data_IF_470828552806
#
_entry.id   IF_470828552806
#
_cell.length_a   1.000
_cell.length_b   1.000
_cell.length_c   1.000
_cell.angle_alpha   90.00
_cell.angle_beta   90.00
_cell.angle_gamma   90.00
#
_symmetry.space_group_name_H-M   'P 1'
#
loop_
_entity.id
_entity.type
_entity.pdbx_description
1 polymer ?
#
# COMPACT_ATOMS: atom_id res chain seq x y z
N UNK A 1 17.25 -21.83 0.16
CA UNK A 1 15.84 -21.82 0.12
C UNK A 1 15.06 -20.78 1.39
N UNK A 2 15.99 -20.52 2.48
CA UNK A 2 15.51 -20.17 3.64
C UNK A 2 15.27 -18.64 3.43
N UNK A 3 14.53 -18.40 4.27
CA UNK A 3 13.73 -17.20 4.50
C UNK A 3 15.11 -15.74 3.94
N UNK A 4 15.71 -15.65 4.86
CA UNK A 4 17.07 -14.76 4.81
C UNK A 4 17.60 -14.67 3.14
N UNK A 5 17.73 -15.89 2.88
CA UNK A 5 18.51 -16.04 1.77
C UNK A 5 17.44 -15.18 0.51
N UNK A 6 16.17 -15.36 0.54
CA UNK A 6 15.32 -15.21 -0.64
C UNK A 6 15.57 -13.29 -0.35
N UNK A 7 14.81 -12.88 1.44
CA UNK A 7 15.02 -11.54 1.43
C UNK A 7 16.66 -10.79 1.04
N UNK A 8 17.74 -10.90 1.48
CA UNK A 8 19.03 -10.69 1.08
C UNK A 8 18.96 -10.96 -0.43
N UNK A 9 18.83 -12.02 -1.31
CA UNK A 9 18.86 -12.02 -2.14
C UNK A 9 18.37 -10.78 -3.38
N UNK A 10 17.03 -11.03 -2.81
CA UNK A 10 16.24 -9.67 -3.49
C UNK A 10 16.85 -8.53 -3.62
N UNK A 11 17.21 -7.89 -1.61
CA UNK A 11 17.62 -6.37 -1.43
C UNK A 11 18.85 -6.28 -2.39
N UNK A 12 19.68 -7.27 -2.30
CA UNK A 12 21.27 -6.96 -3.33
C UNK A 12 20.57 -7.21 -4.59
N UNK A 13 20.38 -8.12 -5.14
CA UNK A 13 19.97 -8.49 -6.67
C UNK A 13 18.66 -7.21 -7.56
N UNK A 14 17.76 -7.16 -6.87
CA UNK A 14 16.89 -6.03 -7.17
C UNK A 14 17.29 -4.60 -7.84
N UNK A 15 18.28 -4.02 -7.32
CA UNK A 15 18.71 -2.54 -7.28
C UNK A 15 19.21 -2.62 -8.54
N UNK A 16 19.97 -3.74 -8.93
CA UNK A 16 20.95 -3.85 -10.55
C UNK A 16 20.20 -4.32 -11.70
N UNK A 17 19.03 -4.76 -11.40
CA UNK A 17 17.75 -4.92 -12.59
C UNK A 17 17.57 -3.58 -13.28
N UNK A 18 17.90 -3.96 -14.65
CA UNK A 18 17.38 -2.60 -15.58
C UNK A 18 15.66 -2.35 -15.39
N UNK A 19 16.09 -1.04 -15.44
CA UNK A 19 14.70 -0.48 -16.35
C UNK A 19 13.53 -1.26 -17.40
N UNK A 20 12.49 -1.89 -17.02
CA UNK A 20 12.20 -3.06 -18.08
C UNK A 20 12.46 -4.28 -18.11
N UNK A 21 13.23 -4.52 -16.77
CA UNK A 21 13.57 -5.83 -16.41
C UNK A 21 12.59 -6.71 -15.46
N UNK A 22 12.83 -8.03 -15.48
CA UNK A 22 11.80 -9.04 -13.71
C UNK A 22 13.06 -9.41 -13.32
N UNK A 23 12.74 -9.44 -12.06
CA UNK A 23 12.73 -10.12 -10.99
C UNK A 23 12.36 -11.16 -10.56
N UNK A 24 12.24 -12.26 -10.29
CA UNK A 24 11.17 -13.48 -10.08
C UNK A 24 12.09 -14.54 -8.86
N UNK A 25 11.25 -14.68 -7.81
CA UNK A 25 11.51 -16.00 -6.67
C UNK A 25 10.68 -16.99 -6.24
N UNK A 26 11.53 -18.37 -6.75
CA UNK A 26 11.17 -18.99 -6.68
C UNK A 26 11.12 -19.94 -5.48
N UNK A 27 9.75 -20.94 -5.16
CA UNK A 27 9.92 -21.57 -3.72
C UNK A 27 9.57 -20.44 -2.81
N UNK A 28 8.64 -19.35 -3.03
CA UNK A 28 8.28 -18.94 -1.90
C UNK A 28 7.28 -19.75 -0.64
N UNK A 29 6.83 -20.84 -1.48
CA UNK A 29 6.25 -21.52 -0.40
C UNK A 29 6.49 -22.12 0.63
N UNK A 30 7.92 -22.22 0.66
CA UNK A 30 9.28 -22.21 1.79
C UNK A 30 8.26 -21.92 2.94
N UNK A 31 7.99 -19.87 2.56
CA UNK A 31 7.72 -19.25 3.83
C UNK A 31 6.24 -19.91 4.95
N UNK A 32 5.80 -20.97 4.34
CA UNK A 32 4.94 -21.63 5.10
C UNK A 32 4.99 -22.79 6.03
N UNK A 33 6.55 -22.74 5.21
CA UNK A 33 7.15 -24.59 6.15
C UNK A 33 8.18 -24.26 7.57
N UNK A 34 8.09 -24.81 8.31
CA UNK A 34 8.44 -25.14 9.85
C UNK A 34 10.20 -25.34 8.90
N UNK A 35 10.09 -26.44 8.46
CA UNK A 35 11.58 -26.90 8.48
C UNK A 35 12.72 -26.06 7.54
N UNK A 36 12.00 -24.45 7.07
CA UNK A 36 12.44 -23.61 6.41
C UNK A 36 12.62 -22.15 7.22
N UNK A 37 12.36 -22.30 8.35
CA UNK A 37 12.05 -20.95 9.06
C UNK A 37 10.72 -20.57 8.67
N UNK A 38 9.56 -20.78 8.01
CA UNK A 38 8.45 -20.01 7.41
C UNK A 38 7.66 -20.66 8.67
N UNK A 39 6.26 -20.06 8.76
CA UNK A 39 4.84 -20.17 9.66
C UNK A 39 3.77 -18.99 8.81
N UNK A 40 2.60 -19.93 8.70
CA UNK A 40 1.64 -18.90 8.47
C UNK A 40 1.75 -17.32 9.15
N UNK A 41 1.98 -16.23 8.37
CA UNK A 41 2.11 -15.23 8.99
C UNK A 41 3.09 -14.55 10.06
N UNK A 42 4.36 -15.83 9.36
CA UNK A 42 5.25 -15.43 10.56
C UNK A 42 6.38 -14.28 10.21
N UNK A 43 6.42 -13.15 11.04
CA UNK A 43 7.58 -12.05 10.52
C UNK A 43 8.59 -12.69 9.98
N UNK A 44 9.48 -11.81 9.32
CA UNK A 44 10.79 -12.37 9.16
C UNK A 44 10.68 -13.40 7.69
N UNK A 45 9.30 -14.00 7.14
CA UNK A 45 9.45 -14.81 5.83
C UNK A 45 9.20 -13.72 4.94
N UNK A 46 9.72 -14.93 3.66
CA UNK A 46 9.79 -13.33 2.37
C UNK A 46 8.30 -13.00 2.13
N UNK A 47 7.27 -14.12 1.95
CA UNK A 47 6.05 -14.01 1.73
C UNK A 47 5.75 -12.50 2.32
N UNK A 48 6.34 -12.65 3.88
CA UNK A 48 5.57 -11.08 4.65
C UNK A 48 6.36 -10.23 4.59
N UNK A 49 7.39 -10.43 4.21
CA UNK A 49 8.39 -9.06 3.58
C UNK A 49 8.08 -8.72 2.40
N UNK A 50 7.74 -9.52 1.15
CA UNK A 50 6.96 -8.66 0.12
C UNK A 50 5.93 -8.38 0.34
N UNK A 51 4.51 -8.69 1.40
CA UNK A 51 3.79 -7.89 1.31
C UNK A 51 3.94 -6.80 2.04
N UNK A 52 4.54 -5.95 2.68
CA UNK A 52 5.35 -4.73 3.20
C UNK A 52 5.71 -4.16 1.99
N UNK A 53 6.43 -4.73 0.77
CA UNK A 53 6.61 -3.85 -0.44
C UNK A 53 5.68 -3.49 -1.17
N UNK A 54 3.78 -4.16 -0.58
CA UNK A 54 2.88 -3.00 -1.54
C UNK A 54 2.63 -1.94 -0.73
N UNK A 55 3.08 -1.65 0.60
CA UNK A 55 2.58 -0.14 1.33
C UNK A 55 3.56 0.28 -0.09
N UNK A 56 4.81 0.38 0.27
CA UNK A 56 6.13 1.22 -0.37
C UNK A 56 5.43 0.73 -2.24
N UNK A 57 5.45 0.11 -2.76
CA UNK A 57 4.93 0.02 -4.21
C UNK A 57 3.44 1.40 -4.36
N UNK A 58 3.22 1.52 -3.22
CA UNK A 58 1.99 2.78 -3.58
C UNK A 58 2.20 3.93 -2.64
N UNK A 59 3.75 4.25 -2.34
CA UNK A 59 3.99 5.28 -1.91
C UNK A 59 4.06 6.49 -1.82
N UNK A 60 3.69 6.73 -2.62
CA UNK A 60 3.12 7.82 -3.66
C UNK A 60 1.69 8.64 -3.00
N UNK A 61 0.68 7.35 -2.81
CA UNK A 61 -0.39 7.78 -2.30
C UNK A 61 -0.39 8.26 -0.95
N UNK A 62 0.51 7.86 -0.10
CA UNK A 62 0.47 7.81 1.57
C UNK A 62 0.17 9.41 1.96
N UNK A 63 -0.27 9.68 3.15
CA UNK A 63 -0.16 10.44 3.70
C UNK A 63 0.34 10.99 4.88
N UNK A 64 0.82 9.18 4.83
CA UNK A 64 1.74 9.15 6.17
C UNK A 64 3.26 9.94 6.41
N UNK A 65 3.69 11.20 7.14
CA UNK A 65 4.74 11.87 7.10
C UNK A 65 6.19 11.40 7.30
N UNK A 66 6.13 10.13 7.38
CA UNK A 66 7.00 8.76 7.86
C UNK A 66 7.52 7.62 6.56
N UNK A 67 6.45 8.12 6.01
CA UNK A 67 6.51 6.84 5.19
C UNK A 67 6.94 7.54 4.05
N UNK A 68 8.36 7.31 3.62
CA UNK A 68 9.05 8.51 2.31
C UNK A 68 8.91 7.32 0.70
N UNK A 69 8.83 7.54 -0.27
CA UNK A 69 9.11 7.64 -1.43
C UNK A 69 10.49 7.00 -1.70
N UNK A 70 10.98 6.37 -1.67
CA UNK A 70 12.14 5.12 -2.13
C UNK A 70 12.15 4.51 -3.90
N UNK A 71 13.39 4.44 -3.65
CA UNK A 71 13.52 3.76 -5.19
C UNK A 71 13.25 2.38 -5.34
N UNK A 72 12.17 1.62 -4.73
CA UNK A 72 11.18 0.62 -5.31
C UNK A 72 10.34 1.54 -5.36
N UNK A 73 9.89 2.58 -4.79
CA UNK A 73 8.37 3.08 -5.51
C UNK A 73 8.80 3.97 -6.74
N UNK A 74 9.77 3.96 -6.89
CA UNK A 74 9.96 5.05 -8.22
C UNK A 74 10.91 3.98 -9.45
N UNK A 75 10.76 2.36 -9.07
CA UNK A 75 11.46 1.65 -10.35
C UNK A 75 10.77 0.30 -10.12
N UNK A 76 9.64 0.35 -9.70
CA UNK A 76 8.47 -1.12 -9.68
C UNK A 76 7.20 -0.42 -10.06
N UNK A 77 7.04 -1.11 -10.88
CA UNK A 77 5.96 -1.40 -11.62
C UNK A 77 4.56 -2.10 -11.11
N UNK A 78 5.27 -3.24 -10.56
CA UNK A 78 3.62 -4.31 -10.45
C UNK A 78 4.58 -5.70 -9.49
N UNK A 79 4.18 -5.95 -8.59
CA UNK A 79 4.22 -7.17 -7.50
C UNK A 79 3.30 -8.23 -8.03
N UNK A 80 3.54 -9.27 -8.72
CA UNK A 80 2.73 -10.43 -8.96
C UNK A 80 2.49 -11.81 -8.07
N UNK A 81 2.26 -12.07 -7.82
CA UNK A 81 1.97 -13.34 -6.68
C UNK A 81 1.31 -15.00 -7.64
N UNK A 82 1.81 -15.63 -7.72
CA UNK A 82 1.75 -16.77 -8.32
C UNK A 82 1.61 -18.36 -7.26
N UNK A 83 1.29 -19.14 -7.59
CA UNK A 83 1.40 -20.22 -6.63
C UNK A 83 2.92 -20.46 -6.63
N UNK A 84 3.73 -20.58 -5.13
CA UNK A 84 4.81 -20.61 -5.05
C UNK A 84 6.06 -20.02 -5.63
N UNK A 85 5.42 -18.92 -6.50
CA UNK A 85 6.24 -17.69 -7.08
C UNK A 85 5.99 -16.25 -6.76
N UNK A 86 7.07 -14.82 -6.59
CA UNK A 86 6.73 -13.87 -6.42
C UNK A 86 7.61 -13.37 -7.91
N UNK A 87 6.86 -12.55 -8.65
CA UNK A 87 7.62 -11.63 -9.72
C UNK A 87 7.49 -10.29 -9.46
N UNK A 88 8.31 -9.56 -9.82
CA UNK A 88 8.56 -8.20 -9.63
C UNK A 88 8.55 -7.57 -10.92
N UNK A 89 8.25 -6.47 -11.45
CA UNK A 89 8.34 -5.83 -12.96
C UNK A 89 8.94 -4.30 -12.48
N UNK A 90 10.77 -4.06 -12.85
CA UNK A 90 11.16 -3.03 -12.90
C UNK A 90 10.56 -1.91 -14.00
N UNK A 91 10.16 -0.72 -13.37
CA UNK A 91 9.71 -0.22 -14.58
C UNK A 91 9.83 1.18 -13.74
N UNK A 92 10.68 2.72 -14.61
CA UNK A 92 10.58 3.69 -14.84
C UNK A 92 9.39 4.62 -13.63
N UNK A 93 9.07 5.25 -12.89
CA UNK A 93 7.64 5.13 -12.16
C UNK A 93 7.52 6.89 -12.35
N UNK A 94 6.38 7.64 -12.61
CA UNK A 94 6.51 9.28 -11.99
C UNK A 94 5.67 9.23 -11.29
N UNK A 95 5.49 10.23 -10.35
CA UNK A 95 4.33 10.50 -9.32
C UNK A 95 2.58 10.62 -10.28
N UNK A 96 2.14 9.83 -9.65
CA UNK A 96 0.77 9.98 -10.47
C UNK A 96 0.34 11.58 -10.04
N UNK A 97 -0.47 11.70 -10.82
CA UNK A 97 -0.91 12.96 -11.05
C UNK A 97 -2.63 13.35 -11.64
N UNK A 98 -3.61 13.42 -10.71
CA UNK A 98 -4.99 13.12 -11.46
C UNK A 98 -4.78 14.63 -11.93
N UNK A 99 -5.75 14.88 -13.59
CA UNK A 99 -6.42 15.44 -14.52
C UNK A 99 -7.85 14.85 -14.27
N UNK A 100 -8.12 16.67 -14.59
CA UNK A 100 -9.77 16.40 -14.31
C UNK A 100 -10.50 16.87 -16.23
N UNK A 101 -10.95 15.78 -16.40
CA UNK A 101 -10.94 15.69 -17.82
C UNK A 101 -12.90 15.46 -17.70
N UNK A 102 -13.36 16.86 -19.08
CA UNK A 102 -15.14 16.85 -18.79
C UNK A 102 -15.63 18.10 -17.92
N UNK A 103 -16.81 17.89 -17.93
CA UNK A 103 -17.88 18.76 -16.95
C UNK A 103 -18.39 18.08 -16.31
N UNK A 104 -18.52 18.50 -15.02
CA UNK A 104 -19.11 17.76 -13.94
C UNK A 104 -20.96 17.14 -14.27
N UNK A 105 -21.22 16.35 -14.46
CA UNK A 105 -22.83 16.63 -14.62
C UNK A 105 -23.81 17.03 -13.60
N UNK A 106 -23.36 17.29 -12.28
CA UNK A 106 -23.79 17.85 -11.28
C UNK A 106 -22.87 18.71 -10.50
N UNK A 107 -23.25 19.33 -10.19
CA UNK A 107 -22.35 20.59 -8.75
C UNK A 107 -22.13 19.54 -7.82
N UNK A 108 -20.92 19.96 -7.24
CA UNK A 108 -21.11 18.84 -5.86
C UNK A 108 -21.64 20.13 -4.67
N UNK A 109 -22.50 20.91 -4.44
CA UNK A 109 -22.94 22.39 -3.62
C UNK A 109 -22.09 21.56 -2.63
N UNK A 110 -20.65 21.92 -1.90
CA UNK A 110 -20.67 22.60 -0.34
C UNK A 110 -20.83 23.14 0.54
N UNK A 111 -21.67 24.26 -0.13
CA UNK A 111 -22.17 24.72 0.86
C UNK A 111 -23.15 24.73 1.19
N UNK A 112 -24.00 23.53 0.67
CA UNK A 112 -24.94 22.94 1.56
C UNK A 112 -24.87 22.12 2.52
N UNK A 113 -23.40 22.05 3.19
CA UNK A 113 -23.15 21.36 4.22
C UNK A 113 -23.24 22.32 5.25
N UNK A 114 -24.22 21.95 6.32
CA UNK A 114 -24.24 23.20 7.84
C UNK A 114 -22.97 22.89 8.59
N UNK A 115 -22.75 23.84 8.83
CA UNK A 115 -21.42 24.29 9.74
C UNK A 115 -21.24 22.51 10.43
N UNK A 116 -21.98 22.32 11.37
CA UNK A 116 -22.12 21.01 12.07
C UNK A 116 -21.20 19.47 11.20
N UNK A 117 -22.09 19.50 10.10
CA UNK A 117 -21.40 17.97 9.25
C UNK A 117 -20.42 18.57 8.88
N UNK A 118 -19.45 20.12 8.64
CA UNK A 118 -18.56 20.42 8.36
C UNK A 118 -17.33 19.92 9.68
N UNK A 119 -17.97 20.58 10.71
CA UNK A 119 -17.16 20.10 11.78
C UNK A 119 -16.83 18.75 12.44
N UNK A 120 -17.97 17.60 12.19
CA UNK A 120 -17.82 16.28 11.90
C UNK A 120 -16.77 15.92 11.28
N UNK A 121 -16.83 16.12 10.29
CA UNK A 121 -15.82 15.78 9.12
C UNK A 121 -14.62 16.04 9.36
N UNK A 122 -14.51 17.54 10.17
CA UNK A 122 -12.45 17.73 10.59
C UNK A 122 -12.08 17.12 11.97
N UNK A 123 -13.22 17.00 12.36
CA UNK A 123 -13.54 16.00 13.83
C UNK A 123 -12.44 14.29 13.53
N UNK A 124 -13.53 13.48 12.13
CA UNK A 124 -12.75 12.26 11.99
C UNK A 124 -11.79 12.28 11.30
N UNK A 125 -11.47 13.07 10.89
CA UNK A 125 -9.86 13.13 9.88
C UNK A 125 -9.37 13.72 10.92
N UNK A 126 -9.16 13.78 12.07
CA UNK A 126 -8.65 14.21 13.09
C UNK A 126 -8.33 12.70 13.97
N UNK A 127 -9.47 12.48 14.25
CA UNK A 127 -9.79 11.12 14.59
C UNK A 127 -8.93 9.77 14.09
N UNK A 128 -9.13 9.74 12.60
CA UNK A 128 -8.62 8.48 12.09
C UNK A 128 -7.07 8.99 11.34
N UNK A 129 -6.78 10.30 12.37
CA UNK A 129 -5.22 10.34 12.05
C UNK A 129 -4.53 9.63 13.36
N UNK A 130 -4.96 10.08 13.91
CA UNK A 130 -4.70 9.47 15.63
C UNK A 130 -4.77 7.76 15.68
N UNK A 131 -5.63 7.19 14.99
CA UNK A 131 -5.79 5.74 14.92
C UNK A 131 -5.59 5.19 14.26
N UNK A 132 -4.71 5.78 12.84
CA UNK A 132 -3.71 5.11 12.19
C UNK A 132 -2.20 5.58 12.88
N UNK A 133 -1.64 6.61 13.64
CA UNK A 133 -0.27 6.17 14.55
C UNK A 133 -0.74 5.44 15.31
N UNK A 134 -1.47 5.03 16.08
CA UNK A 134 -1.75 3.71 17.18
C UNK A 134 -2.23 2.70 16.56
N UNK A 135 -1.92 2.89 14.66
CA UNK A 135 -2.10 1.08 14.24
C UNK A 135 -3.41 0.84 14.42
N UNK A 136 -4.27 1.11 14.90
CA UNK A 136 -6.03 0.70 15.27
C UNK A 136 -6.80 0.80 13.63
N UNK A 137 -7.86 -0.12 13.49
CA UNK A 137 -8.64 0.61 12.34
C UNK A 137 -9.26 1.68 12.53
N UNK A 138 -9.42 2.68 11.29
CA UNK A 138 -9.90 3.93 11.24
C UNK A 138 -11.15 3.59 10.63
N UNK A 139 -11.97 4.50 10.88
CA UNK A 139 -13.50 5.05 10.91
C UNK A 139 -13.60 5.23 9.39
N UNK A 140 -14.38 5.02 8.86
CA UNK A 140 -14.77 5.12 7.27
C UNK A 140 -15.74 6.45 6.85
N UNK A 141 -15.68 7.35 6.44
CA UNK A 141 -16.29 8.73 6.79
C UNK A 141 -18.08 8.31 6.04
N UNK A 142 -17.59 7.13 4.68
CA UNK A 142 -19.11 6.80 4.49
C UNK A 142 -20.10 6.00 5.38
N UNK A 143 -19.71 5.56 6.49
CA UNK A 143 -20.58 4.96 7.24
C UNK A 143 -21.17 6.39 8.34
N UNK A 144 -20.34 7.14 8.02
CA UNK A 144 -21.02 8.48 8.98
C UNK A 144 -21.95 8.93 8.26
N UNK A 145 -21.60 9.46 7.03
CA UNK A 145 -22.93 9.59 6.13
C UNK A 145 -24.09 9.50 5.83
N UNK A 146 -24.04 7.88 5.61
CA UNK A 146 -24.96 7.58 6.09
C UNK A 146 -25.97 7.31 7.51
N UNK A 147 -25.22 7.53 8.70
CA UNK A 147 -26.06 7.54 9.58
C UNK A 147 -26.50 9.41 9.93
N UNK A 148 -26.34 9.71 8.83
CA UNK A 148 -26.82 11.49 8.91
C UNK A 148 -27.77 11.64 8.39
N UNK A 149 -28.23 10.64 7.67
CA UNK A 149 -29.34 10.36 6.24
C UNK A 149 -30.28 10.02 6.94
N UNK A 150 -30.18 9.34 8.06
CA UNK A 150 -31.15 8.60 8.75
C UNK A 150 -32.13 9.50 10.29
N UNK A 151 -31.70 10.28 10.33
CA UNK A 151 -32.38 11.14 11.22
C UNK A 151 -33.08 12.32 10.65
#
# INVERSE_FOLDING_TARGET
HTQDQQIVSFEELYKHINIGGLYLCEDVHTSYMNAYGGGLKRNGTFIEYTKSLIDQLNAHYTEQPNFMVDDFTRTTNTIHYYDSIVLFEKRAMVKPSSKMTGQWSFEYDNSKKTFAEKFKFHLLVRINKILQTLKLKGIFVDEMLRLSSKG
#
